data_IF_591963973410
#
_entry.id   IF_591963973410
#
_cell.length_a   1.000
_cell.length_b   1.000
_cell.length_c   1.000
_cell.angle_alpha   90.00
_cell.angle_beta   90.00
_cell.angle_gamma   90.00
#
_symmetry.space_group_name_H-M   'P 1'
#
loop_
_entity.id
_entity.type
_entity.pdbx_description
1 polymer ?
#
# COMPACT_ATOMS: atom_id res chain seq x y z
N UNK A 1 -20.64 20.52 21.31
CA UNK A 1 -20.57 19.87 20.34
C UNK A 1 -21.02 18.30 20.83
N UNK A 2 -21.11 17.05 20.77
CA UNK A 2 -20.87 15.51 21.19
C UNK A 2 -19.35 15.36 20.96
N UNK A 3 -18.68 15.01 21.74
CA UNK A 3 -17.11 14.44 21.56
C UNK A 3 -17.79 12.74 20.56
N UNK A 4 -17.04 12.92 19.60
CA UNK A 4 -16.76 11.79 18.71
C UNK A 4 -14.97 11.68 18.90
N UNK A 5 -14.43 11.40 19.69
CA UNK A 5 -13.47 10.97 19.76
C UNK A 5 -13.19 9.66 19.03
N UNK A 6 -12.67 9.05 17.74
CA UNK A 6 -12.49 8.01 17.69
C UNK A 6 -11.29 7.41 18.39
N UNK A 7 -11.05 6.23 19.52
CA UNK A 7 -10.11 5.71 19.90
C UNK A 7 -8.88 5.43 19.29
N UNK A 8 -7.88 5.57 18.73
CA UNK A 8 -6.75 4.75 18.19
C UNK A 8 -6.86 3.61 17.67
N UNK A 9 -7.22 2.20 19.09
CA UNK A 9 -7.70 1.33 18.86
C UNK A 9 -8.47 0.57 18.01
N UNK A 10 -9.92 1.46 18.13
CA UNK A 10 -11.27 1.22 18.03
C UNK A 10 -10.51 1.84 15.84
N UNK A 11 -9.67 2.72 15.62
CA UNK A 11 -9.60 2.98 14.50
C UNK A 11 -8.91 1.52 13.55
N UNK A 12 -7.88 1.36 14.54
CA UNK A 12 -6.91 -0.01 13.93
C UNK A 12 -7.89 -0.77 13.86
N UNK A 13 -8.76 -1.11 14.89
CA UNK A 13 -9.43 -2.58 14.57
C UNK A 13 -10.54 -2.39 13.34
N UNK A 14 -11.25 -1.05 12.72
CA UNK A 14 -12.03 -0.95 11.69
C UNK A 14 -11.13 -1.02 10.23
N UNK A 15 -9.91 -0.38 10.69
CA UNK A 15 -9.00 -0.24 9.14
C UNK A 15 -8.30 -1.79 8.50
N UNK A 16 -8.27 -2.75 10.06
CA UNK A 16 -7.49 -3.82 9.67
C UNK A 16 -9.03 -5.05 9.58
N UNK A 17 -9.84 -4.88 10.00
CA UNK A 17 -11.11 -5.49 9.76
C UNK A 17 -11.87 -4.98 8.12
N UNK A 18 -11.51 -4.24 7.71
CA UNK A 18 -11.52 -3.83 6.22
C UNK A 18 -10.46 -4.20 5.14
N UNK A 19 -10.70 -5.73 4.77
CA UNK A 19 -9.78 -6.03 3.97
C UNK A 19 -10.01 -5.36 2.62
N UNK A 20 -8.54 -5.61 2.14
CA UNK A 20 -8.37 -4.49 0.88
C UNK A 20 -6.78 -4.98 0.12
N UNK A 21 -6.79 -6.40 0.03
CA UNK A 21 -5.58 -7.13 -1.07
C UNK A 21 -5.68 -6.60 -2.52
N UNK A 22 -4.50 -6.01 -2.56
CA UNK A 22 -3.97 -5.91 -3.99
C UNK A 22 -3.40 -7.12 -4.26
N UNK A 23 -3.76 -7.42 -5.83
CA UNK A 23 -2.83 -8.13 -6.78
C UNK A 23 -3.22 -8.22 -8.17
N UNK A 24 -2.10 -8.52 -9.04
CA UNK A 24 -2.11 -9.17 -10.26
C UNK A 24 -2.77 -10.30 -10.74
N UNK A 25 -3.38 -10.57 -9.49
CA UNK A 25 -4.10 -12.06 -9.61
C UNK A 25 -5.68 -11.31 -9.57
N UNK A 26 -6.63 -11.67 -10.42
CA UNK A 26 -8.11 -10.98 -10.50
C UNK A 26 -9.01 -12.00 -9.20
N UNK A 27 -8.40 -13.13 -8.61
CA UNK A 27 -8.94 -13.77 -7.55
C UNK A 27 -8.44 -13.18 -6.58
N UNK A 28 -7.49 -12.97 -6.51
CA UNK A 28 -7.23 -12.68 -4.89
C UNK A 28 -7.19 -10.57 -4.71
N UNK A 29 -7.11 -9.84 -5.77
CA UNK A 29 -7.52 -9.07 -5.78
C UNK A 29 -9.03 -8.23 -4.86
N UNK A 30 -8.64 -7.33 -4.30
CA UNK A 30 -10.06 -6.65 -3.54
C UNK A 30 -10.49 -4.84 -3.66
N UNK A 31 -11.34 -4.91 -3.45
CA UNK A 31 -11.39 -3.22 -3.40
C UNK A 31 -10.73 -2.67 -2.06
N UNK A 32 -10.22 -1.57 -1.91
CA UNK A 32 -10.02 -1.16 -1.06
C UNK A 32 -11.18 -0.01 -0.67
N UNK A 33 -11.94 0.23 -1.28
CA UNK A 33 -13.38 0.77 -0.77
C UNK A 33 -13.30 0.63 0.91
N UNK A 34 -14.08 -0.26 1.61
CA UNK A 34 -13.69 -0.03 2.88
C UNK A 34 -13.32 0.69 3.94
N UNK A 35 -12.10 0.37 3.61
CA UNK A 35 -10.52 1.37 3.81
C UNK A 35 -10.97 3.06 3.81
N UNK A 36 -11.14 2.73 2.12
CA UNK A 36 -11.31 4.65 1.97
C UNK A 36 -12.81 4.92 2.63
N UNK A 37 -14.15 4.75 2.99
CA UNK A 37 -14.86 5.01 3.39
C UNK A 37 -14.71 5.15 5.18
N UNK A 38 -13.97 4.80 5.65
CA UNK A 38 -13.71 4.80 7.41
C UNK A 38 -12.41 5.83 6.91
N UNK A 39 -11.76 6.49 6.62
CA UNK A 39 -10.70 7.42 6.24
C UNK A 39 -11.53 8.80 5.86
N UNK A 40 -12.67 8.85 4.91
CA UNK A 40 -13.61 9.89 4.35
C UNK A 40 -14.34 10.00 5.75
N UNK A 41 -15.22 9.03 6.27
CA UNK A 41 -15.82 9.87 7.41
C UNK A 41 -14.88 10.22 8.20
N UNK A 42 -14.17 9.61 9.13
CA UNK A 42 -12.78 10.35 9.77
C UNK A 42 -12.48 11.63 9.88
N UNK A 43 -11.70 11.77 8.08
CA UNK A 43 -11.32 13.20 7.98
C UNK A 43 -12.23 13.97 8.26
N UNK A 44 -13.55 13.86 7.03
CA UNK A 44 -14.53 14.99 7.05
C UNK A 44 -14.90 15.23 8.92
N UNK A 45 -15.02 14.45 9.35
CA UNK A 45 -15.14 14.92 11.15
C UNK A 45 -14.74 15.36 11.68
N UNK A 46 -12.90 15.58 11.28
CA UNK A 46 -11.89 16.37 11.90
C UNK A 46 -12.36 17.70 11.39
N UNK A 47 -13.12 17.81 10.07
CA UNK A 47 -12.85 19.20 9.34
C UNK A 47 -12.27 19.29 8.09
N UNK A 48 -11.81 18.51 7.07
CA UNK A 48 -11.04 18.22 6.35
C UNK A 48 -11.93 18.19 4.95
N UNK A 49 -11.56 19.22 3.98
CA UNK A 49 -12.32 18.77 2.54
C UNK A 49 -11.61 17.28 1.97
N UNK A 50 -12.88 16.25 1.62
CA UNK A 50 -12.34 14.97 1.51
C UNK A 50 -12.78 14.99 0.06
N UNK A 51 -12.27 14.32 -0.42
CA UNK A 51 -12.18 14.19 -2.33
C UNK A 51 -12.18 12.24 -2.25
N UNK A 52 -12.74 11.77 -2.70
CA UNK A 52 -12.65 10.41 -3.42
C UNK A 52 -12.61 10.03 -4.88
N UNK A 53 -11.69 9.41 -5.49
CA UNK A 53 -10.96 9.47 -6.44
C UNK A 53 -10.80 7.68 -7.03
N UNK A 54 -11.75 7.61 -7.88
CA UNK A 54 -11.77 5.91 -8.87
C UNK A 54 -10.81 6.05 -9.13
N UNK A 55 -9.67 5.25 -9.47
CA UNK A 55 -8.30 4.90 -9.89
C UNK A 55 -9.25 4.23 -11.86
N UNK A 56 -8.72 4.98 -12.67
CA UNK A 56 -9.15 4.59 -14.05
C UNK A 56 -8.52 3.67 -14.56
N UNK A 57 -9.27 2.71 -15.09
CA UNK A 57 -8.83 1.23 -15.81
C UNK A 57 -8.83 0.35 -14.50
N UNK A 58 -8.65 0.27 -13.11
CA UNK A 58 -8.78 -0.15 -11.84
C UNK A 58 -10.29 -0.37 -10.94
N UNK A 59 -11.17 -1.46 -11.42
CA UNK A 59 -12.63 -1.69 -10.55
C UNK A 59 -12.41 -1.71 -8.90
N UNK A 60 -12.72 -0.83 -8.62
CA UNK A 60 -12.87 -0.86 -6.96
C UNK A 60 -11.61 -0.45 -6.23
N UNK A 61 -10.87 0.51 -7.00
CA UNK A 61 -9.85 0.75 -6.62
C UNK A 61 -10.01 2.55 -6.51
N UNK A 62 -9.92 2.96 -4.89
CA UNK A 62 -9.96 4.35 -4.96
C UNK A 62 -8.79 5.08 -4.30
N UNK A 63 -8.59 6.41 -4.60
CA UNK A 63 -7.19 7.03 -3.74
C UNK A 63 -8.42 8.10 -3.28
N UNK A 64 -7.71 8.75 -2.09
CA UNK A 64 -8.38 9.60 -1.54
C UNK A 64 -7.79 10.69 -0.92
N UNK A 65 -8.14 12.09 -1.03
CA UNK A 65 -7.25 13.01 -0.89
C UNK A 65 -8.09 14.14 0.12
N UNK A 66 -7.95 13.90 1.17
CA UNK A 66 -8.16 15.11 2.49
C UNK A 66 -7.40 16.64 2.46
N UNK A 67 -7.74 17.28 2.76
CA UNK A 67 -7.10 18.71 2.59
C UNK A 67 -7.66 19.90 3.77
N UNK A 68 -6.83 20.34 4.38
CA UNK A 68 -7.21 21.61 5.69
C UNK A 68 -6.16 22.71 5.17
N UNK A 69 -6.49 23.63 5.65
CA UNK A 69 -6.00 25.04 5.69
C UNK A 69 -5.74 25.50 4.30
N UNK A 70 -5.39 26.34 3.76
CA UNK A 70 -4.99 26.85 2.35
C UNK A 70 -3.67 27.56 2.23
N UNK A 71 -3.04 28.07 1.30
CA UNK A 71 -2.29 28.41 0.72
C UNK A 71 -1.06 27.69 -0.13
N UNK A 72 -0.13 28.26 -1.10
CA UNK A 72 0.90 27.24 -0.98
C UNK A 72 1.62 26.93 -0.19
N UNK A 73 2.43 25.56 -1.03
CA UNK A 73 3.82 24.48 -0.05
C UNK A 73 3.22 24.37 1.03
N UNK A 74 2.08 23.61 0.84
CA UNK A 74 1.40 22.17 1.56
C UNK A 74 2.54 21.09 2.35
N UNK A 75 2.08 20.41 3.41
CA UNK A 75 2.55 19.32 3.78
C UNK A 75 1.77 18.06 3.19
N UNK A 76 2.53 17.30 2.97
CA UNK A 76 1.53 15.96 2.59
C UNK A 76 1.50 15.00 3.20
N UNK A 77 1.13 14.56 3.97
CA UNK A 77 1.13 13.30 4.48
C UNK A 77 0.25 11.73 3.99
N UNK A 78 1.50 11.00 3.44
CA UNK A 78 0.83 9.46 2.37
C UNK A 78 1.13 8.54 2.71
N UNK A 79 0.06 7.50 2.50
CA UNK A 79 0.29 5.87 2.72
C UNK A 79 -0.44 5.51 1.92
N UNK A 80 -0.63 4.46 1.50
CA UNK A 80 -1.45 3.32 0.77
C UNK A 80 -2.16 2.15 1.51
N UNK A 81 -3.67 2.21 1.05
CA UNK A 81 -4.31 1.48 1.96
C UNK A 81 -5.08 0.29 1.94
N UNK A 82 -3.95 -0.96 0.49
CA UNK A 82 -4.30 -2.32 0.23
C UNK A 82 -3.50 -3.34 1.40
N UNK A 83 -3.06 -4.10 1.32
CA UNK A 83 -2.23 -5.03 1.54
C UNK A 83 -1.77 -6.08 0.62
N UNK A 84 -0.80 -7.30 1.14
CA UNK A 84 -0.88 -8.05 0.29
C UNK A 84 -1.44 -9.20 0.47
N UNK A 85 -1.42 -10.16 -0.34
CA UNK A 85 -2.25 -11.33 -0.10
C UNK A 85 -1.78 -12.18 0.91
N UNK A 86 -2.41 -12.86 1.65
CA UNK A 86 -2.18 -13.98 3.26
C UNK A 86 -2.43 -15.63 2.81
N UNK A 87 -2.32 -16.63 3.82
CA UNK A 87 -2.72 -17.60 4.17
C UNK A 87 -2.99 -17.43 5.13
N UNK A 88 -3.88 -17.47 5.35
CA UNK A 88 -4.59 -17.96 7.03
C UNK A 88 -4.16 -18.91 8.11
N UNK A 89 -3.90 -20.22 7.11
CA UNK A 89 -3.01 -21.66 7.67
C UNK A 89 -1.70 -20.84 8.44
N UNK A 90 -1.01 -19.90 8.43
CA UNK A 90 -0.09 -19.42 8.50
C UNK A 90 0.15 -18.48 9.57
N UNK A 91 -0.81 -18.19 10.32
CA UNK A 91 -0.78 -16.85 10.89
C UNK A 91 -1.62 -17.97 12.44
N UNK A 92 -1.26 -17.38 13.50
CA UNK A 92 -0.97 -17.17 14.75
C UNK A 92 -2.62 -16.69 15.35
N UNK A 93 -2.94 -15.63 14.95
CA UNK A 93 -4.17 -14.64 15.01
C UNK A 93 -4.82 -14.46 13.60
N UNK A 94 -6.53 -14.35 13.85
CA UNK A 94 -7.19 -13.77 13.02
C UNK A 94 -6.38 -12.64 11.68
N UNK A 95 -6.01 -12.65 11.09
CA UNK A 95 -5.39 -11.64 10.30
C UNK A 95 -6.28 -10.54 9.99
N UNK A 96 -7.39 -10.44 9.48
CA UNK A 96 -8.56 -10.00 9.65
C UNK A 96 -9.17 -8.79 11.29
N UNK A 97 -8.47 -9.40 12.21
CA UNK A 97 -8.86 -9.23 13.78
C UNK A 97 -7.54 -8.31 14.40
N UNK A 98 -7.78 -7.10 14.65
CA UNK A 98 -6.74 -6.40 15.47
C UNK A 98 -7.26 -7.46 16.87
N UNK A 99 -5.42 -7.90 17.15
CA UNK A 99 -5.23 -8.50 18.28
C UNK A 99 -4.16 -8.06 18.85
N UNK A 100 -4.40 -7.64 20.41
CA UNK A 100 -3.18 -7.10 21.02
C UNK A 100 -2.94 -8.05 22.07
N UNK A 101 -1.38 -8.60 22.09
CA UNK A 101 -0.40 -9.11 22.53
C UNK A 101 0.52 -8.87 22.94
N UNK A 102 1.40 -9.00 23.77
CA UNK A 102 3.02 -8.61 24.46
C UNK A 102 3.24 -7.30 24.23
N UNK A 103 2.53 -6.42 24.32
CA UNK A 103 2.08 -4.98 24.01
C UNK A 103 2.37 -4.73 22.45
N UNK A 104 2.43 -5.70 21.49
CA UNK A 104 2.09 -5.04 20.40
C UNK A 104 0.43 -5.82 19.24
N UNK A 105 0.72 -4.99 18.53
CA UNK A 105 -1.03 -5.13 17.78
C UNK A 105 -0.42 -6.12 16.28
N UNK A 106 -1.19 -6.80 16.20
CA UNK A 106 -1.29 -8.21 15.24
C UNK A 106 -2.61 -7.89 14.05
N UNK A 107 -2.20 -8.18 12.73
CA UNK A 107 -3.67 -8.00 12.01
C UNK A 107 -2.14 -7.62 10.42
N UNK A 108 -2.83 -7.95 9.53
CA UNK A 108 -2.60 -7.42 8.38
C UNK A 108 -2.67 -6.04 7.85
N UNK A 109 -2.12 -5.55 7.90
CA UNK A 109 -2.00 -3.65 7.47
C UNK A 109 -1.85 -3.34 8.71
N UNK A 110 -1.19 -3.93 10.06
CA UNK A 110 -0.59 -2.82 11.33
C UNK A 110 0.59 -2.04 11.05
N UNK A 111 1.29 -2.75 10.39
CA UNK A 111 2.89 -1.97 10.30
C UNK A 111 2.58 -1.42 8.55
N UNK A 112 1.99 -2.00 7.79
CA UNK A 112 2.39 -1.86 6.11
C UNK A 112 0.89 -1.87 5.29
N UNK A 113 0.51 -0.62 5.53
CA UNK A 113 1.07 0.16 6.24
C UNK A 113 -0.95 1.36 6.78
N UNK A 114 -1.47 0.53 7.27
CA UNK A 114 -3.08 1.25 7.41
C UNK A 114 -3.28 1.79 8.72
N UNK A 115 -2.45 1.07 10.06
CA UNK A 115 -1.81 1.65 10.69
C UNK A 115 -1.51 3.50 10.76
N UNK A 116 -0.64 3.82 9.66
CA UNK A 116 0.02 5.52 10.10
C UNK A 116 -1.64 5.89 9.79
N UNK A 117 -2.24 5.87 9.24
CA UNK A 117 -3.80 6.70 9.28
C UNK A 117 -4.26 7.01 10.51
N UNK A 118 -4.36 5.73 11.67
CA UNK A 118 -5.01 6.14 12.24
C UNK A 118 -4.20 6.67 13.46
N UNK A 119 -2.68 6.73 12.86
CA UNK A 119 -1.84 8.09 14.01
C UNK A 119 -2.08 9.06 13.56
N UNK A 120 -2.28 8.93 12.28
CA UNK A 120 -2.38 10.26 11.87
C UNK A 120 -3.69 10.89 12.14
N UNK A 121 -4.64 10.48 12.19
CA UNK A 121 -5.97 10.97 12.49
C UNK A 121 -6.11 11.20 14.16
N UNK A 122 -5.27 10.46 15.34
CA UNK A 122 -4.92 10.48 16.61
C UNK A 122 -4.18 11.83 16.69
N UNK A 123 -3.09 12.19 15.83
CA UNK A 123 -2.40 13.50 16.34
C UNK A 123 -2.60 14.59 15.53
N UNK A 124 -3.71 14.78 15.09
CA UNK A 124 -4.64 15.63 14.53
C UNK A 124 -5.82 15.78 15.19
N UNK A 125 -6.28 15.19 15.81
CA UNK A 125 -7.60 15.31 16.81
C UNK A 125 -7.11 16.69 17.73
N UNK A 126 -5.93 16.58 18.42
CA UNK A 126 -5.99 17.81 19.14
C UNK A 126 -4.79 18.96 18.62
N UNK A 127 -5.64 18.85 17.27
CA UNK A 127 -4.73 19.74 16.44
C UNK A 127 -6.37 20.85 15.38
N UNK A 128 -6.07 22.35 16.22
CA UNK A 128 -6.65 23.08 15.79
C UNK A 128 -6.51 23.55 14.84
N UNK A 129 -7.34 22.86 13.10
CA UNK A 129 -6.73 23.29 11.86
C UNK A 129 -7.14 24.51 11.49
N UNK A 130 -7.72 25.14 12.11
CA UNK A 130 -8.01 26.61 11.81
C UNK A 130 -6.69 27.57 11.99
N UNK A 131 -5.80 27.27 13.08
CA UNK A 131 -4.73 27.76 12.96
C UNK A 131 -3.31 27.40 11.69
N UNK A 132 -3.48 26.18 10.58
CA UNK A 132 -2.90 26.16 9.98
C UNK A 132 -2.47 27.28 8.70
N UNK A 133 -1.26 27.44 9.11
CA UNK A 133 -0.53 28.43 8.19
C UNK A 133 -0.46 27.90 6.56
N UNK A 134 -0.67 26.99 6.67
CA UNK A 134 -0.02 26.43 5.04
C UNK A 134 -1.18 24.93 5.03
N UNK A 135 -1.50 24.63 3.84
CA UNK A 135 -2.25 23.37 3.63
C UNK A 135 -1.70 22.04 4.15
N UNK A 136 -2.66 21.14 4.86
CA UNK A 136 -2.27 19.87 5.10
C UNK A 136 -2.67 18.91 4.13
N UNK A 137 -2.06 18.01 3.76
CA UNK A 137 -3.13 16.99 2.66
C UNK A 137 -2.84 15.65 3.04
N UNK A 138 -3.41 14.88 3.16
CA UNK A 138 -3.66 13.44 3.69
C UNK A 138 -3.62 12.97 2.09
N UNK A 139 -2.95 12.11 1.69
CA UNK A 139 -3.06 11.25 -0.01
C UNK A 139 -3.13 9.54 0.85
N UNK A 140 -4.65 8.81 0.86
CA UNK A 140 -4.17 7.57 0.46
C UNK A 140 -4.57 7.30 -0.93
N UNK A 141 -3.61 6.53 -1.21
CA UNK A 141 -3.12 5.60 -2.23
C UNK A 141 -3.80 4.01 -2.71
N UNK A 142 -4.01 4.03 -3.83
CA UNK A 142 -4.57 2.38 -3.81
C UNK A 142 -3.29 1.59 -4.57
N UNK A 143 -3.12 0.18 -4.19
CA UNK A 143 -2.27 -1.04 -5.41
C UNK A 143 -0.62 -0.41 -5.18
N UNK A 144 -0.33 -0.43 -3.70
CA UNK A 144 1.30 -0.12 -3.95
C UNK A 144 1.56 -1.33 -4.06
N UNK A 145 1.22 -2.48 -3.65
CA UNK A 145 1.51 -3.52 -3.46
C UNK A 145 1.68 -4.52 -4.34
N UNK A 146 1.32 -4.15 -5.46
CA UNK A 146 0.69 -4.48 -6.77
C UNK A 146 1.28 -3.57 -8.44
N UNK A 147 0.73 -2.74 -8.58
CA UNK A 147 0.77 -1.77 -9.52
C UNK A 147 1.28 -0.63 -9.76
N UNK A 148 1.30 0.01 -8.12
CA UNK A 148 1.14 1.23 -8.35
C UNK A 148 0.39 2.40 -8.87
N UNK A 149 -1.00 1.84 -9.63
CA UNK A 149 -1.87 2.51 -10.03
C UNK A 149 -2.55 3.48 -9.65
N UNK A 150 -2.41 4.17 -8.20
CA UNK A 150 -3.36 5.01 -7.81
C UNK A 150 -2.03 6.34 -7.28
N UNK A 151 -0.77 5.94 -7.32
CA UNK A 151 0.22 6.45 -7.09
C UNK A 151 0.20 7.44 -8.69
N UNK A 152 0.28 6.53 -9.35
CA UNK A 152 0.52 7.03 -11.27
C UNK A 152 -0.64 7.91 -11.65
N UNK A 153 -2.15 7.62 -11.14
CA UNK A 153 -3.24 8.37 -11.15
C UNK A 153 -2.96 9.94 -10.76
N UNK A 154 -2.37 9.86 -9.71
CA UNK A 154 -2.37 11.63 -8.86
C UNK A 154 -1.13 11.91 -9.68
N UNK A 155 0.08 11.67 -9.77
CA UNK A 155 0.95 12.32 -11.08
C UNK A 155 0.44 12.35 -12.34
N UNK A 156 -0.73 11.53 -12.78
CA UNK A 156 -1.24 11.73 -14.54
C UNK A 156 -2.18 13.23 -14.05
N UNK A 157 -2.57 13.45 -12.76
CA UNK A 157 -3.66 14.33 -12.63
C UNK A 157 -2.96 15.83 -12.99
N UNK A 158 -1.69 15.93 -13.15
CA UNK A 158 -1.24 17.15 -12.87
C UNK A 158 -1.44 18.36 -11.61
N UNK A 159 -2.04 17.42 -10.48
CA UNK A 159 -2.23 18.45 -9.22
C UNK A 159 -1.33 18.30 -8.30
N UNK A 160 -1.27 19.78 -8.04
CA UNK A 160 0.06 20.20 -7.28
C UNK A 160 -0.46 20.33 -5.86
N UNK A 161 0.06 19.00 -4.86
CA UNK A 161 -0.69 18.44 -3.61
C UNK A 161 0.17 19.31 -2.37
N UNK A 162 1.25 19.65 -2.77
CA UNK A 162 2.47 19.90 -1.40
C UNK A 162 3.64 20.15 -1.82
N UNK A 163 4.40 21.02 -1.32
CA UNK A 163 5.94 20.78 -1.24
C UNK A 163 6.62 20.07 -0.44
N UNK A 164 6.03 19.07 0.23
CA UNK A 164 6.68 18.40 1.42
C UNK A 164 5.88 17.26 1.38
N UNK A 165 6.49 16.21 1.43
CA UNK A 165 5.88 14.59 1.43
C UNK A 165 6.75 14.29 2.74
N UNK A 166 5.58 13.41 3.50
CA UNK A 166 5.88 12.51 4.72
C UNK A 166 5.32 11.18 4.08
N UNK A 167 6.30 10.02 3.51
CA UNK A 167 5.48 8.67 3.10
C UNK A 167 5.80 7.84 4.71
N UNK A 168 4.22 7.42 5.16
CA UNK A 168 4.21 7.01 6.62
C UNK A 168 4.93 5.47 6.43
N UNK A 169 5.67 5.05 5.37
CA UNK A 169 6.05 3.27 5.54
C UNK A 169 6.94 3.02 7.18
N UNK A 170 6.94 1.76 7.49
CA UNK A 170 7.41 1.24 8.67
C UNK A 170 9.01 1.06 8.93
N UNK A 171 9.42 2.35 8.45
CA UNK A 171 10.95 2.11 8.74
C UNK A 171 11.75 2.73 10.17
N UNK A 172 10.38 1.92 11.07
CA UNK A 172 11.00 1.82 12.38
C UNK A 172 11.24 3.57 13.00
N UNK A 173 10.63 4.40 12.60
CA UNK A 173 10.92 5.94 13.06
C UNK A 173 12.55 6.07 12.90
N UNK A 174 12.94 6.03 11.76
CA UNK A 174 14.73 6.28 10.92
C UNK A 174 13.82 7.03 9.56
N UNK A 175 14.04 8.72 9.65
CA UNK A 175 14.05 8.87 8.22
C UNK A 175 15.21 8.49 7.05
N UNK A 176 14.18 7.96 5.98
CA UNK A 176 14.77 7.73 4.76
C UNK A 176 14.21 8.45 3.74
N UNK A 177 15.30 9.43 3.18
CA UNK A 177 15.42 9.39 2.12
C UNK A 177 15.07 9.41 0.99
N UNK A 178 15.82 7.97 0.47
CA UNK A 178 15.99 7.31 -0.79
C UNK A 178 15.53 6.15 -0.62
N UNK A 179 15.16 5.37 -1.66
CA UNK A 179 14.94 4.21 -2.06
C UNK A 179 15.63 3.38 -3.21
N UNK A 180 15.87 1.85 -3.50
CA UNK A 180 16.04 1.17 -4.30
C UNK A 180 14.75 1.72 -5.65
N UNK A 181 14.66 2.07 -7.03
CA UNK A 181 14.10 1.92 -7.62
C UNK A 181 13.72 -0.27 -7.49
N UNK A 182 12.36 -0.59 -8.67
CA UNK A 182 12.21 -2.09 -8.87
C UNK A 182 11.98 -1.59 -10.24
N UNK A 183 12.22 -3.31 -11.00
CA UNK A 183 12.02 -3.17 -12.67
C UNK A 183 11.70 -5.08 -12.33
N UNK A 184 10.75 -5.23 -12.73
CA UNK A 184 9.85 -6.53 -13.22
C UNK A 184 10.17 -7.08 -14.68
N UNK A 185 10.38 -8.34 -14.64
CA UNK A 185 10.56 -8.54 -15.88
C UNK A 185 10.02 -10.20 -15.67
N UNK A 186 9.09 -10.34 -17.29
CA UNK A 186 8.93 -12.15 -17.22
C UNK A 186 9.77 -12.57 -18.19
N UNK A 187 10.33 -13.87 -17.69
CA UNK A 187 11.15 -14.66 -19.01
C UNK A 187 9.89 -16.19 -19.53
N UNK A 188 9.57 -16.22 -20.76
CA UNK A 188 8.78 -17.52 -20.38
C UNK A 188 9.68 -18.62 -21.50
N UNK A 189 9.62 -20.01 -21.43
CA UNK A 189 10.28 -20.85 -22.03
C UNK A 189 9.20 -21.27 -22.73
N UNK A 190 9.11 -21.87 -23.67
CA UNK A 190 8.62 -22.76 -24.73
C UNK A 190 9.48 -23.86 -24.94
N UNK A 191 8.87 -25.29 -24.36
CA UNK A 191 9.66 -26.56 -24.56
C UNK A 191 8.62 -27.39 -25.67
N UNK A 192 9.31 -28.85 -25.78
CA UNK A 192 8.77 -29.27 -26.59
C UNK A 192 8.27 -30.64 -25.72
N UNK A 193 6.78 -31.09 -25.36
CA UNK A 193 6.47 -32.11 -25.17
C UNK A 193 7.34 -33.40 -25.41
N UNK A 194 8.12 -34.28 -24.44
CA UNK A 194 8.21 -35.66 -24.87
C UNK A 194 7.69 -36.68 -24.33
N UNK A 195 7.87 -38.00 -24.55
CA UNK A 195 7.36 -39.40 -23.95
C UNK A 195 8.25 -39.23 -22.28
N UNK A 196 8.42 -39.18 -21.16
CA UNK A 196 9.26 -39.65 -19.93
C UNK A 196 10.45 -40.88 -21.03
N UNK A 197 9.66 -41.85 -21.14
CA UNK A 197 10.70 -42.98 -21.44
C UNK A 197 11.81 -42.37 -22.60
N UNK A 198 11.57 -41.22 -23.49
CA UNK A 198 12.87 -40.98 -24.48
C UNK A 198 12.32 -39.59 -24.34
N UNK A 199 13.29 -39.01 -23.44
CA UNK A 199 13.41 -37.65 -23.48
C UNK A 199 14.04 -36.51 -24.79
N UNK A 200 14.89 -37.39 -25.22
CA UNK A 200 15.76 -36.61 -26.42
C UNK A 200 14.79 -36.35 -27.53
N UNK A 201 13.54 -36.37 -27.12
CA UNK A 201 12.79 -36.40 -28.75
C UNK A 201 11.87 -35.11 -27.88
N UNK A 202 11.94 -34.97 -26.07
CA UNK A 202 11.46 -33.84 -26.23
C UNK A 202 12.87 -32.53 -26.10
N UNK A 203 12.09 -31.45 -26.00
CA UNK A 203 12.92 -29.95 -25.13
C UNK A 203 12.21 -29.48 -23.44
N UNK A 204 13.24 -30.03 -23.09
CA UNK A 204 12.42 -29.37 -21.22
C UNK A 204 12.41 -28.08 -21.07
N UNK A 205 11.69 -27.16 -21.15
CA UNK A 205 11.63 -25.81 -20.40
C UNK A 205 12.19 -25.84 -19.25
N UNK A 206 11.84 -26.28 -18.05
CA UNK A 206 12.77 -26.26 -17.37
C UNK A 206 14.29 -26.55 -17.05
N UNK A 207 15.17 -27.54 -18.23
CA UNK A 207 16.26 -27.28 -18.26
C UNK A 207 16.99 -25.89 -18.56
N UNK A 208 16.31 -25.39 -19.64
CA UNK A 208 16.01 -24.45 -20.47
C UNK A 208 16.22 -22.68 -19.52
N UNK A 209 15.11 -22.88 -18.44
CA UNK A 209 14.80 -22.19 -17.47
C UNK A 209 16.33 -22.64 -16.21
N UNK A 210 16.83 -23.77 -16.30
CA UNK A 210 18.10 -24.13 -15.37
C UNK A 210 18.93 -22.97 -15.75
N UNK A 211 19.22 -23.14 -16.92
CA UNK A 211 20.59 -22.15 -17.45
C UNK A 211 19.92 -20.78 -17.47
N UNK A 212 18.82 -20.27 -17.91
CA UNK A 212 18.84 -19.03 -17.63
C UNK A 212 18.96 -18.40 -16.04
N UNK A 213 18.42 -18.80 -15.17
CA UNK A 213 18.58 -18.58 -13.81
C UNK A 213 19.79 -18.56 -13.88
N UNK A 214 20.74 -19.80 -13.87
CA UNK A 214 21.68 -19.71 -13.79
C UNK A 214 23.11 -18.62 -13.81
N UNK A 215 22.49 -17.71 -15.65
CA UNK A 215 23.03 -16.66 -16.16
C UNK A 215 22.49 -15.15 -15.23
N UNK A 216 21.61 -15.45 -14.84
CA UNK A 216 20.63 -13.94 -14.32
C UNK A 216 21.32 -14.20 -12.83
N UNK A 217 21.74 -15.21 -11.95
CA UNK A 217 22.31 -15.10 -11.04
C UNK A 217 23.98 -14.72 -10.78
N UNK A 218 24.72 -15.51 -12.41
CA UNK A 218 25.84 -14.36 -12.67
C UNK A 218 25.68 -13.49 -12.84
N UNK A 219 25.02 -12.69 -13.73
CA UNK A 219 24.37 -10.87 -13.29
C UNK A 219 24.35 -10.17 -12.38
N UNK A 220 23.36 -10.84 -11.43
CA UNK A 220 23.27 -10.49 -10.14
C UNK A 220 24.72 -10.29 -9.44
N UNK A 221 25.94 -11.18 -9.75
CA UNK A 221 26.80 -11.13 -8.56
C UNK A 221 27.96 -9.77 -9.62
N UNK A 222 27.75 -9.82 -10.65
CA UNK A 222 28.39 -8.82 -11.52
C UNK A 222 28.00 -7.38 -10.92
N UNK A 223 26.53 -7.32 -10.91
CA UNK A 223 26.16 -6.13 -10.55
C UNK A 223 26.29 -5.39 -8.93
N UNK A 224 26.12 -6.91 -8.08
CA UNK A 224 26.97 -6.41 -6.71
C UNK A 224 28.28 -5.75 -6.81
N UNK A 225 29.11 -6.25 -7.72
CA UNK A 225 30.37 -6.49 -7.47
C UNK A 225 31.00 -4.24 -8.22
N UNK A 226 29.99 -4.28 -8.51
CA UNK A 226 30.04 -2.33 -9.14
C UNK A 226 29.85 -1.27 -8.20
#
# INVERSE_FOLDING_TARGET
MPEQSFSLESMLGRLIASPSVSSINAGWDQTNQGVIEHLSTWFEQLGFAVEVLPVAGASGKFNLVASAGSGPNGLILSGHTDTVPFDEALWHSDPLRLTERDNRYYGLGTSDMKAFFALVIEALQELDLHRLRQPLVILATADEESTMCGAQALVESARHFGRHALIGEPTGLRPVRMHKGISMETIRLHGRSGHSSNPALGVSALEGMHLVIGEILAWRRELQSR
#
